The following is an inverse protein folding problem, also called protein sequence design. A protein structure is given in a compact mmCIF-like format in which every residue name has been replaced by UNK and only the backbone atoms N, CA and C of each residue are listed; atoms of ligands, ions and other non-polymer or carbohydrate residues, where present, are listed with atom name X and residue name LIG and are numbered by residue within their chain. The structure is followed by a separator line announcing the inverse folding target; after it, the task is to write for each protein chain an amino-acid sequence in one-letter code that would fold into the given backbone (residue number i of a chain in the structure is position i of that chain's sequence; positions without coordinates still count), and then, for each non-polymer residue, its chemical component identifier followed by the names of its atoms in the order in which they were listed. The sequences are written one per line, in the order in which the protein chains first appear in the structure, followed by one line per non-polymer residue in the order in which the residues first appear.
data_IF_304128781680
#
_entry.id   IF_304128781680
#
_cell.length_a   1.000
_cell.length_b   1.000
_cell.length_c   1.000
_cell.angle_alpha   90.00
_cell.angle_beta   90.00
_cell.angle_gamma   90.00
#
_symmetry.space_group_name_H-M   'P 1'
#
loop_
_entity.id
_entity.type
_entity.pdbx_description
1 polymer ?
#
# COMPACT_ATOMS: atom_id res chain seq x y z
N UNK A 1 -11.72 7.09 19.74
CA UNK A 1 -11.92 6.22 18.06
C UNK A 1 -11.66 6.66 17.58
N UNK A 2 -10.99 6.88 16.94
CA UNK A 2 -10.37 7.50 15.26
C UNK A 2 -10.11 6.42 14.36
N UNK A 3 -10.20 5.64 13.34
CA UNK A 3 -9.81 5.10 12.48
C UNK A 3 -8.94 5.75 11.53
N UNK A 4 -7.47 5.50 12.05
CA UNK A 4 -6.54 6.75 11.65
C UNK A 4 -6.42 6.02 9.67
N UNK A 5 -6.44 6.48 8.93
CA UNK A 5 -5.74 6.00 7.47
C UNK A 5 -4.60 6.87 7.60
N UNK A 6 -3.56 5.79 8.30
CA UNK A 6 -2.30 6.90 8.66
C UNK A 6 -1.66 5.40 7.76
N UNK A 7 -0.66 6.18 6.66
CA UNK A 7 0.04 5.52 5.70
C UNK A 7 0.62 4.19 6.61
N UNK A 8 0.66 3.32 6.29
CA UNK A 8 1.29 2.10 7.66
C UNK A 8 2.71 1.35 6.88
N UNK A 9 3.54 1.46 7.55
CA UNK A 9 4.90 1.11 6.83
C UNK A 9 4.76 -0.45 7.39
N UNK A 10 3.60 -1.10 8.24
CA UNK A 10 3.65 -2.44 8.44
C UNK A 10 2.16 -2.77 8.48
N UNK A 11 2.28 -3.50 7.49
CA UNK A 11 0.71 -4.59 7.50
C UNK A 11 0.33 -5.07 5.79
N UNK A 12 -0.19 -6.11 6.33
CA UNK A 12 -0.25 -7.12 5.16
C UNK A 12 -0.28 -7.02 3.46
N UNK A 13 0.06 -7.44 2.84
CA UNK A 13 0.24 -6.94 1.34
C UNK A 13 -1.25 -7.53 0.50
N UNK A 14 -2.44 -6.31 1.10
CA UNK A 14 -3.88 -6.66 0.98
C UNK A 14 -4.20 -5.84 -0.22
N UNK A 15 -4.36 -5.92 -1.73
CA UNK A 15 -4.51 -5.17 -2.85
C UNK A 15 -5.99 -4.73 -3.37
N UNK A 16 -7.04 -5.38 -2.00
CA UNK A 16 -8.39 -5.41 -2.10
C UNK A 16 -8.91 -5.99 -3.04
N UNK A 17 -10.11 -5.61 -3.64
CA UNK A 17 -11.05 -6.08 -4.72
C UNK A 17 -11.29 -5.75 -5.54
N UNK A 18 -11.70 -6.44 -6.12
CA UNK A 18 -12.48 -5.72 -7.73
C UNK A 18 -13.55 -5.81 -7.86
N UNK A 19 -14.30 -4.52 -8.35
CA UNK A 19 -15.56 -4.00 -7.99
C UNK A 19 -15.80 -3.44 -9.36
N UNK A 20 -17.41 -3.19 -9.65
CA UNK A 20 -18.07 -1.92 -10.00
C UNK A 20 -17.59 -0.35 -9.46
N UNK A 21 -16.37 0.39 -10.77
CA UNK A 21 -15.79 1.97 -10.00
C UNK A 21 -14.66 1.62 -8.62
N UNK A 22 -14.33 0.36 -8.94
CA UNK A 22 -13.07 -0.12 -8.31
C UNK A 22 -12.01 0.01 -9.59
N UNK A 23 -10.86 0.73 -9.57
CA UNK A 23 -9.58 0.93 -10.72
C UNK A 23 -8.44 0.70 -10.45
N UNK A 24 -8.55 -0.94 -11.04
CA UNK A 24 -7.07 -1.39 -10.97
C UNK A 24 -5.97 -0.64 -11.15
N UNK A 25 -4.76 -0.59 -10.15
CA UNK A 25 -3.49 0.18 -10.60
C UNK A 25 -2.31 -0.69 -9.89
N UNK A 26 -1.07 -0.24 -10.03
CA UNK A 26 -0.05 -0.45 -9.74
C UNK A 26 -0.07 0.09 -8.38
N UNK A 27 0.65 -0.23 -6.68
CA UNK A 27 0.90 0.78 -6.08
C UNK A 27 2.08 0.14 -5.26
N UNK A 28 3.48 0.57 -4.38
CA UNK A 28 4.23 0.11 -4.06
C UNK A 28 3.83 -0.05 -2.49
N UNK A 29 3.85 -1.09 -1.95
CA UNK A 29 4.26 -1.77 -0.49
C UNK A 29 5.38 -2.15 -0.13
N UNK A 30 5.57 -1.61 1.14
CA UNK A 30 6.54 -1.80 2.26
C UNK A 30 6.58 -3.10 2.21
N UNK A 31 7.45 -3.79 2.29
CA UNK A 31 7.71 -4.88 2.84
C UNK A 31 8.68 -5.06 4.04
N UNK A 32 8.48 -5.25 5.34
CA UNK A 32 9.45 -5.09 6.65
C UNK A 32 10.58 -6.41 6.66
N UNK A 33 9.83 -7.26 5.92
CA UNK A 33 10.90 -8.75 6.06
C UNK A 33 12.03 -8.28 5.00
N UNK A 34 12.12 -7.90 3.98
CA UNK A 34 12.70 -7.84 2.94
C UNK A 34 13.52 -5.95 3.25
N UNK A 35 13.13 -5.24 3.76
CA UNK A 35 13.31 -4.11 3.99
C UNK A 35 12.93 -2.86 2.72
N UNK A 36 12.20 -3.19 2.03
CA UNK A 36 12.18 -3.00 0.41
C UNK A 36 10.73 -2.63 -0.17
N UNK A 37 10.55 -1.28 -0.51
CA UNK A 37 9.28 -0.94 -1.45
C UNK A 37 9.17 -2.10 -3.06
N UNK A 38 8.07 -2.74 -2.48
CA UNK A 38 7.77 -3.71 -3.88
C UNK A 38 7.01 -3.19 -4.72
N UNK A 39 6.31 -3.16 -5.70
CA UNK A 39 5.11 -2.53 -6.81
C UNK A 39 4.12 -4.40 -5.90
N UNK A 40 2.63 -4.22 -5.84
CA UNK A 40 1.76 -5.05 -5.88
C UNK A 40 0.41 -4.22 -6.82
N UNK A 41 -0.56 -5.26 -7.06
CA UNK A 41 -1.99 -5.08 -7.51
C UNK A 41 -2.56 -4.58 -6.58
N UNK A 42 -2.72 -3.23 -7.07
CA UNK A 42 -4.43 -2.81 -5.97
C UNK A 42 -5.55 -2.73 -6.75
N UNK A 43 -6.52 -3.27 -6.17
CA UNK A 43 -7.77 -3.32 -7.48
C UNK A 43 -8.76 -1.86 -7.06
N UNK A 44 -8.07 -1.05 -6.16
CA UNK A 44 -8.65 0.40 -6.55
C UNK A 44 -9.61 0.63 -5.29
N UNK A 45 -10.08 -0.51 -4.57
CA UNK A 45 -11.08 -0.50 -3.17
C UNK A 45 -10.49 -1.40 -2.14
N UNK A 46 -10.89 -0.84 -1.16
CA UNK A 46 -10.17 -1.78 0.16
C UNK A 46 -8.88 -1.69 0.26
N UNK A 47 -8.05 -3.07 0.45
CA UNK A 47 -6.78 -3.18 0.92
C UNK A 47 -6.15 -2.51 1.95
N UNK A 48 -4.70 -2.49 1.69
CA UNK A 48 -3.76 -2.10 3.03
C UNK A 48 -3.65 -0.69 2.87
N UNK A 49 -3.35 -0.06 3.92
CA UNK A 49 -2.83 1.61 3.95
C UNK A 49 -1.34 1.71 3.83
N UNK A 50 -0.70 0.38 3.80
CA UNK A 50 0.63 0.25 3.04
C UNK A 50 0.79 0.36 1.67
N UNK A 51 0.57 1.20 1.24
CA UNK A 51 0.44 1.36 -0.25
C UNK A 51 0.90 3.15 -0.76
N UNK A 52 2.29 3.33 -1.35
CA UNK A 52 2.49 4.55 -2.22
C UNK A 52 2.12 4.67 -3.66
N UNK A 53 2.29 5.89 -4.08
CA UNK A 53 1.71 6.30 -5.92
C UNK A 53 3.30 5.56 -6.44
N UNK A 54 4.34 5.96 -5.82
CA UNK A 54 6.04 5.93 -6.33
C UNK A 54 6.92 5.22 -5.07
N UNK A 55 7.65 4.40 -5.56
CA UNK A 55 8.75 3.61 -4.66
C UNK A 55 9.47 4.68 -3.96
N UNK A 56 9.77 6.10 -4.16
CA UNK A 56 10.49 7.03 -3.83
C UNK A 56 9.56 7.38 -2.34
N UNK A 57 8.16 7.67 -2.73
CA UNK A 57 7.21 8.12 -1.31
C UNK A 57 7.53 6.81 -0.21
N UNK A 58 7.17 5.53 -0.74
CA UNK A 58 7.24 4.70 0.12
C UNK A 58 8.34 4.69 0.33
N UNK A 59 9.66 4.25 0.12
CA UNK A 59 10.82 4.78 0.65
C UNK A 59 11.53 5.27 1.91
N UNK A 60 10.90 6.68 1.53
CA UNK A 60 11.05 8.02 2.04
C UNK A 60 10.33 7.96 3.32
N UNK A 61 9.36 7.33 3.46
CA UNK A 61 8.20 7.02 4.43
C UNK A 61 8.57 6.41 5.34
N UNK A 62 9.09 4.95 4.88
CA UNK A 62 9.18 3.78 5.79
C UNK A 62 10.72 3.04 5.95
N UNK A 63 11.48 3.66 5.01
CA UNK A 63 13.00 3.61 5.35
C UNK A 63 13.75 4.34 5.87
N UNK A 64 13.17 4.33 7.13
CA UNK A 64 13.87 4.82 8.38
C UNK A 64 15.38 3.96 8.97
#
# INVERSE_FOLDING_TARGET
MSRESTPACTGSRSGGWPGRRCFARIMWNYDTRTRQCQPFHYWGCGGSNNRWCTREICEQRCRR
#
